data_IF_661154517992
#
_entry.id   IF_661154517992
#
_cell.length_a   1.000
_cell.length_b   1.000
_cell.length_c   1.000
_cell.angle_alpha   90.00
_cell.angle_beta   90.00
_cell.angle_gamma   90.00
#
_symmetry.space_group_name_H-M   'P 1'
#
loop_
_entity.id
_entity.type
_entity.pdbx_description
1 polymer ?
#
# COMPACT_ATOMS: atom_id res chain seq x y z
N UNK A 1 -10.62 13.58 1.47
CA UNK A 1 -10.45 12.23 0.46
C UNK A 1 -11.97 11.77 0.73
N UNK A 2 -12.73 10.98 1.85
CA UNK A 2 -13.58 10.72 2.04
C UNK A 2 -15.00 11.48 0.84
N UNK A 3 -15.22 12.89 1.18
CA UNK A 3 -16.28 13.58 0.81
C UNK A 3 -15.88 13.55 -0.59
N UNK A 4 -14.43 14.03 -1.05
CA UNK A 4 -14.43 13.74 -2.71
C UNK A 4 -14.93 12.73 -3.32
N UNK A 5 -14.90 11.24 -2.67
CA UNK A 5 -15.62 9.98 -3.18
C UNK A 5 -17.24 9.90 -2.87
N UNK A 6 -17.58 11.06 -1.91
CA UNK A 6 -18.52 10.56 -1.58
C UNK A 6 -19.66 12.04 -3.01
N UNK A 7 -18.87 12.56 -2.76
CA UNK A 7 -19.37 13.67 -4.24
C UNK A 7 -19.23 12.64 -5.14
N UNK A 8 -18.10 12.27 -6.18
CA UNK A 8 -17.77 11.68 -7.32
C UNK A 8 -18.48 10.54 -7.66
N UNK A 9 -18.65 9.69 -6.44
CA UNK A 9 -19.80 8.20 -6.55
C UNK A 9 -21.17 8.73 -6.49
N UNK A 10 -21.67 9.82 -6.23
CA UNK A 10 -22.96 10.77 -5.66
C UNK A 10 -23.47 9.59 -4.70
N UNK A 11 -22.56 9.40 -3.55
CA UNK A 11 -23.12 8.23 -2.34
C UNK A 11 -22.91 8.83 -1.32
N UNK A 12 -23.69 8.66 -0.17
CA UNK A 12 -23.51 9.33 0.99
C UNK A 12 -22.00 9.22 1.83
N UNK A 13 -21.74 10.16 2.61
CA UNK A 13 -20.55 10.13 3.36
C UNK A 13 -19.93 9.03 3.76
N UNK A 14 -20.69 8.56 4.93
CA UNK A 14 -20.92 7.28 5.22
C UNK A 14 -20.52 5.96 4.66
N UNK A 15 -21.54 5.92 3.34
CA UNK A 15 -21.31 4.88 2.01
C UNK A 15 -19.81 4.87 1.44
N UNK A 16 -19.29 6.25 1.55
CA UNK A 16 -17.83 6.64 0.91
C UNK A 16 -16.68 5.87 2.25
N UNK A 17 -17.13 6.15 3.16
CA UNK A 17 -16.11 5.56 4.16
C UNK A 17 -16.10 4.20 4.41
N UNK A 18 -17.55 3.78 4.28
CA UNK A 18 -17.30 2.44 4.15
C UNK A 18 -16.25 1.36 3.07
N UNK A 19 -16.99 2.31 1.81
CA UNK A 19 -16.05 1.83 0.33
C UNK A 19 -14.96 1.79 0.25
N UNK A 20 -14.18 2.82 1.10
CA UNK A 20 -12.56 2.98 1.17
C UNK A 20 -12.47 2.21 2.36
N UNK A 21 -12.82 1.85 3.46
CA UNK A 21 -12.43 0.99 4.14
C UNK A 21 -12.51 -0.76 3.88
N UNK A 22 -13.84 -0.91 2.91
CA UNK A 22 -13.78 -2.20 2.32
C UNK A 22 -12.96 -2.32 0.75
N UNK A 23 -12.16 -1.30 0.60
CA UNK A 23 -10.95 -1.24 -0.61
C UNK A 23 -9.91 -1.77 0.16
N UNK A 24 -9.42 -0.83 1.19
CA UNK A 24 -8.44 -0.99 2.11
C UNK A 24 -8.37 -2.61 2.53
N UNK A 25 -9.16 -3.06 3.36
CA UNK A 25 -9.39 -4.43 3.59
C UNK A 25 -9.13 -5.05 2.39
N UNK A 26 -9.88 -5.01 1.49
CA UNK A 26 -9.53 -6.04 0.25
C UNK A 26 -7.71 -6.09 -0.14
N UNK A 27 -7.21 -4.64 -0.03
CA UNK A 27 -5.70 -4.77 -0.43
C UNK A 27 -4.96 -5.81 0.40
N UNK A 28 -5.09 -5.36 2.04
CA UNK A 28 -4.71 -6.19 2.98
C UNK A 28 -4.65 -7.75 2.68
N UNK A 29 -5.56 -7.94 2.86
CA UNK A 29 -5.98 -9.29 2.26
C UNK A 29 -5.53 -10.16 1.27
N UNK A 30 -5.63 -9.22 0.19
CA UNK A 30 -4.49 -9.85 -0.96
C UNK A 30 -3.15 -10.15 -0.99
N UNK A 31 -2.80 -9.02 0.14
CA UNK A 31 -1.31 -8.93 0.15
C UNK A 31 -0.86 -9.88 1.61
N UNK A 32 -1.59 -9.84 2.01
CA UNK A 32 -1.78 -11.21 3.01
C UNK A 32 -1.11 -12.48 2.21
N UNK A 33 -2.04 -12.90 1.29
CA UNK A 33 -1.98 -14.13 0.55
C UNK A 33 -0.78 -14.05 -0.13
N UNK A 34 -0.09 -12.94 -0.55
CA UNK A 34 0.91 -13.06 -1.63
C UNK A 34 0.40 -12.56 -2.55
N UNK A 35 -0.38 -12.05 -2.92
CA UNK A 35 -1.21 -11.63 -4.49
C UNK A 35 -1.12 -10.14 -4.58
N UNK A 36 -0.95 -10.05 -6.28
CA UNK A 36 -0.52 -8.40 -6.17
C UNK A 36 -2.06 -7.63 -6.89
N UNK A 37 -2.31 -6.96 -6.11
CA UNK A 37 -3.42 -6.00 -6.50
C UNK A 37 -3.33 -5.05 -7.52
N UNK A 38 -4.25 -4.60 -9.02
CA UNK A 38 -3.66 -4.09 -10.08
C UNK A 38 -5.39 -2.69 -9.50
N UNK A 39 -4.75 -1.95 -9.67
CA UNK A 39 -6.00 -0.80 -10.16
C UNK A 39 -5.69 -0.37 -11.53
N UNK A 40 -6.47 -0.08 -12.44
CA UNK A 40 -6.58 0.03 -13.81
C UNK A 40 -6.09 1.50 -13.78
N UNK A 41 -5.19 2.08 -14.57
CA UNK A 41 -5.24 3.35 -14.59
C UNK A 41 -4.41 3.88 -13.56
N UNK A 42 -4.05 2.76 -12.30
CA UNK A 42 -3.44 3.83 -11.46
C UNK A 42 -2.30 3.07 -11.16
N UNK A 43 -2.24 1.93 -10.16
CA UNK A 43 -1.17 1.30 -9.93
C UNK A 43 -1.47 0.04 -10.09
N UNK A 44 -0.28 -0.71 -9.13
CA UNK A 44 -0.36 -2.04 -8.45
C UNK A 44 0.06 -2.25 -7.37
N UNK A 45 -0.42 -2.64 -6.13
CA UNK A 45 0.01 -3.02 -4.68
C UNK A 45 0.71 -4.23 -5.05
N UNK A 46 1.76 -4.88 -4.47
CA UNK A 46 2.10 -6.00 -4.65
C UNK A 46 3.19 -5.86 -2.99
N UNK A 47 3.63 -7.36 -2.70
CA UNK A 47 4.35 -7.61 -2.13
C UNK A 47 5.66 -7.97 -2.43
N UNK A 48 6.69 -7.03 -1.45
CA UNK A 48 8.53 -7.03 -1.68
C UNK A 48 8.72 -7.94 -0.48
N UNK A 49 10.27 -8.49 -0.65
CA UNK A 49 10.93 -9.45 0.47
C UNK A 49 11.53 -8.62 0.64
N UNK A 50 12.16 -8.21 1.95
CA UNK A 50 13.23 -7.67 2.58
C UNK A 50 14.14 -8.59 3.14
N UNK A 51 15.15 -8.95 2.88
CA UNK A 51 16.53 -10.13 3.08
C UNK A 51 17.07 -10.04 4.64
N UNK A 52 16.54 -10.60 5.18
CA UNK A 52 16.92 -10.52 6.74
C UNK A 52 19.00 -9.64 6.98
N UNK A 53 19.73 -8.52 7.37
CA UNK A 53 20.45 -8.05 7.52
C UNK A 53 20.74 -7.53 8.94
N UNK A 54 22.45 -6.86 8.82
CA UNK A 54 22.23 -7.06 10.26
C UNK A 54 22.96 -4.81 10.06
N UNK A 55 22.01 -4.82 11.06
CA UNK A 55 22.79 -3.01 11.35
C UNK A 55 23.25 -3.02 12.76
N UNK A 56 23.39 -1.54 13.10
CA UNK A 56 24.50 -1.04 14.35
C UNK A 56 23.44 -0.32 14.88
N UNK A 57 23.14 -0.47 15.99
CA UNK A 57 22.60 0.96 16.53
C UNK A 57 23.68 2.20 17.37
N UNK A 58 23.13 3.21 16.30
CA UNK A 58 24.06 4.20 16.75
C UNK A 58 24.25 4.91 18.20
N UNK A 59 23.50 4.41 19.08
CA UNK A 59 24.03 4.60 20.28
C UNK A 59 24.79 4.11 20.78
N UNK A 60 25.32 2.69 20.86
CA UNK A 60 26.06 1.83 21.57
C UNK A 60 26.96 0.98 20.50
N UNK A 61 27.05 1.37 19.08
CA UNK A 61 27.66 0.13 18.84
C UNK A 61 27.51 -1.07 18.34
N UNK A 62 26.07 -1.64 18.90
CA UNK A 62 25.99 -3.14 19.17
C UNK A 62 25.65 -3.75 17.96
N UNK A 63 25.74 -4.61 17.72
CA UNK A 63 25.33 -5.20 16.08
C UNK A 63 23.47 -5.21 16.43
N UNK A 64 22.79 -5.15 15.37
CA UNK A 64 21.55 -5.58 15.52
C UNK A 64 20.81 -6.36 14.18
N UNK A 65 20.42 -7.61 14.31
CA UNK A 65 19.75 -8.52 13.31
C UNK A 65 18.66 -7.99 13.18
N UNK A 66 18.41 -7.73 11.97
CA UNK A 66 17.28 -7.04 11.49
C UNK A 66 16.58 -8.45 10.43
N UNK A 67 15.26 -8.96 10.93
CA UNK A 67 15.01 -9.95 10.42
C UNK A 67 14.31 -9.83 9.36
N UNK A 68 14.10 -10.76 8.28
CA UNK A 68 13.89 -10.60 6.69
C UNK A 68 11.91 -10.56 6.99
N UNK A 69 11.51 -9.76 5.90
CA UNK A 69 10.28 -9.39 6.03
C UNK A 69 9.66 -9.13 4.86
N UNK A 70 8.38 -9.14 4.54
CA UNK A 70 7.53 -8.82 3.67
C UNK A 70 7.15 -7.53 3.99
N UNK A 71 7.47 -6.86 2.87
CA UNK A 71 6.68 -5.17 2.70
C UNK A 71 6.24 -5.00 1.99
N UNK A 72 4.68 -4.18 1.90
CA UNK A 72 4.17 -3.65 1.14
C UNK A 72 4.55 -2.87 -0.04
N UNK A 73 4.39 -2.79 -1.30
CA UNK A 73 5.29 -2.06 -2.21
C UNK A 73 3.89 -1.43 -3.42
N UNK A 74 4.32 -0.48 -3.67
CA UNK A 74 3.23 0.21 -4.84
C UNK A 74 4.29 0.50 -6.39
N UNK A 75 3.63 0.12 -7.35
CA UNK A 75 4.41 0.71 -8.82
C UNK A 75 2.96 1.74 -8.90
N UNK A 76 3.38 2.45 -9.53
CA UNK A 76 2.64 3.64 -10.37
C UNK A 76 2.62 3.18 -11.76
N UNK A 77 1.09 3.05 -12.28
CA UNK A 77 0.97 2.94 -13.68
C UNK A 77 1.42 4.50 -14.30
N UNK A 78 0.89 4.07 -15.83
CA UNK A 78 1.56 4.97 -16.85
C UNK A 78 0.84 6.03 -16.59
N UNK A 79 -0.99 6.08 -16.40
CA UNK A 79 -1.27 7.27 -16.83
C UNK A 79 -1.30 7.59 -15.39
N UNK A 80 -0.88 7.22 -14.15
CA UNK A 80 -0.60 7.91 -13.04
C UNK A 80 0.56 8.75 -12.85
N UNK A 81 1.73 8.25 -13.51
CA UNK A 81 2.70 9.29 -13.60
C UNK A 81 2.69 10.15 -14.74
N UNK A 82 2.17 9.99 -16.16
CA UNK A 82 1.63 11.05 -16.90
C UNK A 82 1.11 11.82 -16.48
N UNK A 83 0.26 12.06 -15.37
CA UNK A 83 -0.96 12.69 -15.17
C UNK A 83 -0.15 13.89 -13.68
N UNK A 84 1.06 13.60 -13.34
CA UNK A 84 2.16 13.66 -12.40
C UNK A 84 2.88 14.78 -13.34
N UNK A 85 3.39 14.90 -14.93
CA UNK A 85 4.32 15.22 -15.57
C UNK A 85 3.83 15.84 -16.95
#
# INVERSE_FOLDING_TARGET
MIEHIAQSAEISKLAAERAVDALVGAVKSSLKKGQMVTLVGFGSFYVGKRAARTGRNPRTGAALKIPAARVPKFRAGKALKEALN
#
